data_IF_570897309894
#
_entry.id   IF_570897309894
#
_cell.length_a   1.000
_cell.length_b   1.000
_cell.length_c   1.000
_cell.angle_alpha   90.00
_cell.angle_beta   90.00
_cell.angle_gamma   90.00
#
_symmetry.space_group_name_H-M   'P 1'
#
loop_
_entity.id
_entity.type
_entity.pdbx_description
1 polymer ?
#
# COMPACT_ATOMS: atom_id res chain seq x y z
N UNK A 1 11.72 -8.05 5.71
CA UNK A 1 10.39 -7.25 6.71
C UNK A 1 9.07 -7.62 6.33
N UNK A 2 8.04 -7.42 7.29
CA UNK A 2 6.95 -8.54 7.42
C UNK A 2 5.66 -6.98 6.94
N UNK A 3 5.17 -7.12 5.87
CA UNK A 3 3.38 -6.26 5.47
C UNK A 3 2.53 -7.04 5.26
N UNK A 4 1.67 -6.56 5.75
CA UNK A 4 0.09 -6.98 5.49
C UNK A 4 -0.31 -6.77 4.04
N UNK A 5 -0.66 -7.90 3.36
CA UNK A 5 -2.07 -7.67 2.44
C UNK A 5 -3.43 -7.15 2.97
N UNK A 6 -3.96 -6.66 1.98
CA UNK A 6 -5.38 -5.82 1.90
C UNK A 6 -5.97 -7.06 2.30
N UNK A 7 -6.44 -8.11 2.33
CA UNK A 7 -7.56 -8.78 2.89
C UNK A 7 -6.63 -9.52 4.31
N UNK A 8 -5.77 -9.20 4.93
CA UNK A 8 -5.22 -9.50 6.34
C UNK A 8 -5.76 -7.92 6.80
N UNK A 9 -5.39 -7.12 6.32
CA UNK A 9 -5.84 -5.40 6.62
C UNK A 9 -7.45 -5.11 6.77
N UNK A 10 -8.15 -6.07 6.24
CA UNK A 10 -9.64 -6.08 6.45
C UNK A 10 -9.69 -6.94 7.58
N UNK A 11 -9.46 -8.52 7.40
CA UNK A 11 -8.90 -9.02 9.03
C UNK A 11 -9.05 -8.36 9.86
N UNK A 12 -7.84 -7.90 10.07
CA UNK A 12 -7.48 -6.60 11.41
C UNK A 12 -8.90 -5.70 11.58
N UNK A 13 -9.01 -4.60 10.68
CA UNK A 13 -9.93 -3.39 11.06
C UNK A 13 -10.98 -4.01 11.46
N UNK A 14 -11.92 -5.23 10.65
CA UNK A 14 -13.16 -5.37 10.95
C UNK A 14 -13.33 -6.24 12.15
N UNK A 15 -11.92 -6.90 12.67
CA UNK A 15 -12.14 -7.60 14.19
C UNK A 15 -13.03 -6.78 15.08
N UNK A 16 -14.14 -7.77 15.96
CA UNK A 16 -14.40 -7.54 17.11
C UNK A 16 -13.44 -7.64 18.07
N UNK A 17 -12.94 -6.33 18.87
CA UNK A 17 -12.16 -6.73 19.96
C UNK A 17 -12.84 -7.03 20.94
N UNK A 18 -12.31 -8.57 21.84
CA UNK A 18 -13.15 -8.81 23.39
C UNK A 18 -11.93 -8.69 24.35
N UNK A 19 -12.58 -8.43 25.58
CA UNK A 19 -11.73 -8.17 26.78
C UNK A 19 -12.53 -6.96 27.89
N UNK A 20 -11.72 -7.07 28.81
CA UNK A 20 -12.67 -5.74 29.57
C UNK A 20 -12.53 -4.49 28.64
N UNK A 21 -13.56 -3.80 29.08
CA UNK A 21 -14.22 -2.23 28.96
C UNK A 21 -12.85 -1.62 28.67
N UNK A 22 -11.91 -1.65 29.10
CA UNK A 22 -10.62 -0.79 29.28
C UNK A 22 -9.75 -1.15 28.46
N UNK A 23 -9.70 -2.72 28.31
CA UNK A 23 -9.03 -3.27 26.82
C UNK A 23 -9.65 -2.85 25.68
N UNK A 24 -10.78 -2.94 25.77
CA UNK A 24 -11.34 -2.62 24.49
C UNK A 24 -11.10 -1.42 24.31
N UNK A 25 -11.23 -0.57 24.80
CA UNK A 25 -10.97 0.79 24.30
C UNK A 25 -9.94 1.07 24.01
N UNK A 26 -8.67 0.58 24.84
CA UNK A 26 -7.31 0.88 24.22
C UNK A 26 -6.81 0.15 23.08
N UNK A 27 -7.70 -0.89 23.14
CA UNK A 27 -7.34 -1.85 21.71
C UNK A 27 -8.07 -1.49 20.09
N UNK A 28 -9.05 -0.98 20.80
CA UNK A 28 -9.98 -0.26 19.42
C UNK A 28 -9.40 0.96 18.75
N UNK A 29 -8.66 1.95 19.92
CA UNK A 29 -7.71 3.24 20.12
C UNK A 29 -6.07 2.41 18.54
N UNK A 30 -5.91 1.36 19.23
CA UNK A 30 -4.37 0.92 18.48
C UNK A 30 -4.65 0.08 17.18
N UNK A 31 -5.62 -0.28 17.35
CA UNK A 31 -6.26 -1.10 15.57
C UNK A 31 -6.12 0.40 14.54
N UNK A 32 -7.31 1.25 15.26
CA UNK A 32 -7.92 2.30 14.30
C UNK A 32 -6.53 2.73 14.26
N UNK A 33 -5.68 3.22 14.84
CA UNK A 33 -4.14 4.60 14.46
C UNK A 33 -2.94 3.26 13.97
N UNK A 34 -3.13 2.25 13.90
CA UNK A 34 -2.43 1.47 13.30
C UNK A 34 -2.77 1.21 11.81
N UNK A 35 -3.97 1.14 11.44
CA UNK A 35 -5.22 1.14 10.23
C UNK A 35 -4.58 2.56 9.64
N UNK A 36 -5.06 3.54 10.26
CA UNK A 36 -4.61 4.93 9.70
C UNK A 36 -2.89 5.26 9.50
N UNK A 37 -2.31 4.62 10.29
CA UNK A 37 -0.67 4.58 9.82
C UNK A 37 -0.82 3.48 8.52
N UNK A 38 -1.32 2.57 8.00
CA UNK A 38 -1.24 2.01 7.13
C UNK A 38 -2.16 2.60 5.33
N UNK A 39 -2.80 3.33 6.24
CA UNK A 39 -3.60 4.10 5.01
C UNK A 39 -2.49 5.31 3.86
N UNK A 40 -1.87 6.02 5.39
CA UNK A 40 -1.19 7.44 5.34
C UNK A 40 0.64 6.88 5.27
N UNK A 41 1.03 5.90 5.28
CA UNK A 41 1.99 5.89 5.50
C UNK A 41 3.43 6.72 5.78
N UNK A 42 2.73 6.75 7.40
CA UNK A 42 4.10 7.69 8.01
C UNK A 42 4.68 6.75 9.13
N UNK A 43 5.94 7.52 9.79
CA UNK A 43 5.99 6.95 11.17
C UNK A 43 5.59 7.70 12.15
N UNK A 44 5.41 6.54 12.97
CA UNK A 44 4.86 6.71 13.82
C UNK A 44 4.87 7.85 15.17
N UNK A 45 6.11 8.75 14.53
CA UNK A 45 5.89 10.02 15.36
C UNK A 45 5.95 11.41 14.84
N UNK A 46 5.99 10.97 13.31
CA UNK A 46 4.61 11.95 12.49
C UNK A 46 3.37 11.79 12.50
N UNK A 47 3.28 10.55 13.08
CA UNK A 47 1.68 10.40 12.81
C UNK A 47 0.65 11.44 13.67
N UNK A 48 1.01 12.32 14.90
CA UNK A 48 0.41 12.94 15.69
C UNK A 48 -0.28 14.29 14.90
N UNK A 49 0.61 14.82 13.75
CA UNK A 49 0.43 15.81 12.74
C UNK A 49 -1.00 15.57 12.48
N UNK A 50 -1.84 14.31 12.02
CA UNK A 50 -3.02 14.83 11.78
C UNK A 50 -3.69 14.97 12.55
N UNK A 51 -3.56 14.93 13.62
CA UNK A 51 -4.60 15.27 14.90
C UNK A 51 -4.15 16.76 15.64
N UNK A 52 -3.23 17.67 15.46
CA UNK A 52 -2.57 18.67 16.21
C UNK A 52 -2.43 19.62 15.49
N UNK A 53 -3.23 19.84 13.91
CA UNK A 53 -2.97 21.04 13.10
C UNK A 53 -1.76 20.65 12.51
N UNK A 54 -1.09 20.33 12.64
CA UNK A 54 0.57 20.54 12.21
C UNK A 54 0.47 19.91 10.43
N UNK A 55 -0.76 20.47 10.02
CA UNK A 55 -0.80 19.49 8.95
C UNK A 55 -1.03 21.28 7.52
N UNK A 56 -1.05 20.52 6.66
CA UNK A 56 -2.08 20.90 5.65
C UNK A 56 -2.93 20.47 4.40
N UNK A 57 -4.03 20.68 4.52
CA UNK A 57 -5.30 20.25 3.84
C UNK A 57 -5.72 20.82 2.73
N UNK A 58 -5.47 20.33 1.72
CA UNK A 58 -6.00 20.36 -0.05
C UNK A 58 -7.75 19.72 -0.36
N UNK A 59 -8.23 20.25 -0.16
CA UNK A 59 -9.81 19.71 -0.34
C UNK A 59 -9.65 19.54 -1.49
N UNK A 60 -9.79 20.56 -2.85
CA UNK A 60 -9.78 20.61 -4.48
C UNK A 60 -8.81 19.13 -4.88
N UNK A 61 -7.66 18.85 -4.33
CA UNK A 61 -6.69 17.83 -4.47
C UNK A 61 -7.04 16.60 -3.85
N UNK A 62 -7.47 16.70 -2.94
CA UNK A 62 -8.08 15.68 -1.90
C UNK A 62 -6.67 15.05 -0.86
N UNK A 63 -6.03 15.83 -1.18
CA UNK A 63 -4.62 15.53 0.06
C UNK A 63 -4.37 16.25 1.20
N UNK A 64 -3.70 15.84 2.58
CA UNK A 64 -3.23 16.18 2.96
C UNK A 64 -1.58 15.85 3.07
N UNK A 65 -1.01 17.44 3.65
CA UNK A 65 0.67 17.12 3.93
C UNK A 65 1.29 17.38 4.82
N UNK A 66 2.37 16.90 5.48
CA UNK A 66 2.59 17.16 6.31
C UNK A 66 4.32 17.09 6.37
N UNK A 67 5.37 18.20 7.05
CA UNK A 67 6.55 18.31 7.49
C UNK A 67 7.02 17.02 8.09
N UNK A 68 8.20 15.87 7.63
CA UNK A 68 8.21 14.99 8.53
C UNK A 68 9.22 15.21 9.74
N UNK A 69 9.57 15.41 11.04
CA UNK A 69 10.33 15.23 11.83
C UNK A 69 11.81 15.22 11.74
N UNK A 70 11.98 13.59 10.97
CA UNK A 70 13.69 13.01 11.51
C UNK A 70 13.95 13.81 9.51
N UNK A 71 12.98 13.25 8.44
CA UNK A 71 13.81 13.79 7.09
C UNK A 71 13.44 15.49 6.86
N UNK A 72 12.61 15.95 7.61
CA UNK A 72 12.04 17.56 7.33
C UNK A 72 11.88 17.60 5.75
N UNK A 73 11.59 16.65 5.53
CA UNK A 73 10.96 16.32 4.04
C UNK A 73 9.41 16.23 4.14
N UNK A 74 8.69 16.88 2.98
CA UNK A 74 7.25 16.76 2.96
C UNK A 74 6.58 15.83 2.45
N UNK A 75 5.55 15.48 2.78
CA UNK A 75 5.07 14.59 2.31
C UNK A 75 4.06 14.40 2.25
N UNK A 76 3.13 14.11 0.84
CA UNK A 76 2.16 14.66 0.61
C UNK A 76 0.85 12.98 0.05
N UNK A 77 -0.06 13.11 1.16
CA UNK A 77 -0.50 11.71 1.37
C UNK A 77 -2.32 12.05 0.68
N UNK A 78 -2.35 11.07 -0.42
CA UNK A 78 -4.48 11.32 -0.75
C UNK A 78 -5.13 10.60 0.75
N UNK A 79 -5.70 11.24 0.96
CA UNK A 79 -6.65 11.19 1.78
C UNK A 79 -8.34 10.78 1.81
N UNK A 80 -7.80 9.17 1.71
CA UNK A 80 -8.83 8.04 1.81
C UNK A 80 -9.68 8.24 2.85
N UNK A 81 -11.05 7.64 2.25
CA UNK A 81 -12.02 8.26 2.80
C UNK A 81 -12.46 7.72 4.44
N UNK A 82 -11.44 6.42 4.85
CA UNK A 82 -11.54 5.65 5.91
C UNK A 82 -10.10 6.33 7.09
N UNK A 83 -9.39 6.95 6.12
CA UNK A 83 -8.47 7.87 6.78
C UNK A 83 -8.75 9.20 7.31
N UNK A 84 -9.77 9.72 6.79
CA UNK A 84 -10.79 10.84 6.88
C UNK A 84 -11.63 10.53 7.93
N UNK A 85 -12.33 9.28 8.67
CA UNK A 85 -13.27 8.99 9.40
C UNK A 85 -12.13 8.91 10.31
N UNK A 86 -11.02 7.81 10.51
CA UNK A 86 -10.32 7.95 11.60
C UNK A 86 -9.37 8.67 12.67
N UNK A 87 -9.31 10.03 11.64
CA UNK A 87 -8.64 11.48 11.73
C UNK A 87 -9.79 11.99 13.12
N UNK A 88 -11.20 12.11 11.96
CA UNK A 88 -12.26 13.19 13.18
C UNK A 88 -12.65 12.08 14.21
N UNK A 89 -12.46 10.54 14.08
CA UNK A 89 -13.00 9.87 14.97
C UNK A 89 -12.36 10.47 16.32
N UNK A 90 -10.90 10.80 16.29
CA UNK A 90 -9.97 10.77 17.11
C UNK A 90 -9.40 12.57 17.49
N UNK A 91 -10.25 13.45 16.45
CA UNK A 91 -9.89 15.01 16.46
C UNK A 91 -9.78 15.03 17.96
N UNK A 92 -8.65 15.99 18.44
CA UNK A 92 -9.17 16.73 19.54
C UNK A 92 -8.76 15.54 21.47
N UNK A 93 -8.62 14.47 20.86
CA UNK A 93 -8.33 13.29 21.69
C UNK A 93 -7.02 12.91 22.00
N UNK A 94 -6.46 13.04 23.35
CA UNK A 94 -5.47 12.32 23.88
C UNK A 94 -5.34 10.94 23.40
N UNK A 95 -4.53 10.58 22.56
CA UNK A 95 -4.34 9.13 22.11
C UNK A 95 -2.84 8.60 22.91
N UNK A 96 -3.69 7.58 23.73
CA UNK A 96 -2.71 6.66 24.17
C UNK A 96 -1.17 5.81 23.19
N UNK A 97 -1.94 5.89 21.80
CA UNK A 97 -1.03 5.42 20.64
C UNK A 97 0.70 6.28 20.86
N UNK A 98 0.22 7.40 21.12
CA UNK A 98 1.63 8.32 21.23
C UNK A 98 2.22 8.56 22.87
N UNK A 99 1.36 8.21 23.60
CA UNK A 99 1.73 8.00 25.40
C UNK A 99 2.18 7.25 25.49
N UNK A 100 2.05 6.30 25.18
CA UNK A 100 2.49 4.97 26.05
C UNK A 100 3.89 4.53 25.01
N UNK A 101 5.06 3.97 25.62
CA UNK A 101 5.77 3.82 25.10
C UNK A 101 6.00 2.22 24.11
N UNK A 102 6.66 2.67 22.97
CA UNK A 102 6.29 1.68 21.65
C UNK A 102 6.60 0.28 21.88
N UNK A 103 6.70 -0.55 23.19
CA UNK A 103 6.86 -1.94 23.29
C UNK A 103 5.64 -1.95 24.07
N UNK A 104 4.78 -1.27 24.06
CA UNK A 104 3.25 -1.17 24.83
C UNK A 104 2.71 -1.26 23.97
N UNK A 105 2.47 -0.64 22.90
CA UNK A 105 1.56 -0.65 21.85
C UNK A 105 1.79 -1.63 20.84
N UNK A 106 3.66 -2.09 20.83
CA UNK A 106 3.93 -3.23 19.78
C UNK A 106 3.31 -4.35 20.65
N UNK A 107 2.72 -4.53 21.98
CA UNK A 107 2.42 -5.70 22.66
C UNK A 107 0.87 -6.00 22.24
N UNK A 108 -0.04 -4.63 22.44
CA UNK A 108 -1.14 -4.81 22.25
C UNK A 108 -1.23 -4.58 20.41
N UNK A 109 -0.98 -4.45 20.05
CA UNK A 109 -0.98 -4.54 18.07
C UNK A 109 -0.84 -6.02 18.28
N UNK A 110 0.37 -7.11 18.28
CA UNK A 110 -0.18 -8.31 18.38
C UNK A 110 -1.07 -8.86 19.21
N UNK A 111 -1.22 -8.51 20.53
CA UNK A 111 -2.79 -8.71 21.10
C UNK A 111 -3.79 -9.26 20.54
N UNK A 112 -3.93 -7.56 19.75
CA UNK A 112 -5.43 -7.50 18.62
C UNK A 112 -5.34 -8.00 17.58
N UNK A 113 -3.72 -8.13 16.59
CA UNK A 113 -3.57 -9.47 15.39
C UNK A 113 -3.75 -10.77 15.73
N UNK A 114 -4.01 -11.50 16.93
CA UNK A 114 -3.65 -12.48 17.41
C UNK A 114 -5.52 -12.59 18.00
N UNK A 115 -5.65 -11.40 18.25
CA UNK A 115 -7.70 -12.23 18.33
C UNK A 115 -8.15 -11.82 17.11
N UNK A 116 -7.77 -10.80 15.89
CA UNK A 116 -7.72 -10.98 14.78
C UNK A 116 -7.54 -12.28 13.64
N UNK A 117 -6.89 -13.21 14.64
CA UNK A 117 -6.31 -14.56 14.05
C UNK A 117 -5.30 -14.14 12.80
N UNK A 118 -4.52 -13.23 12.55
CA UNK A 118 -3.38 -13.05 11.66
C UNK A 118 -2.41 -14.07 12.39
N UNK A 119 -2.40 -15.71 12.09
CA UNK A 119 -1.79 -16.64 12.59
C UNK A 119 -0.66 -17.26 11.26
N UNK A 120 -0.89 -16.57 10.19
CA UNK A 120 -0.08 -17.25 9.75
C UNK A 120 1.32 -17.24 9.30
N UNK A 121 2.27 -18.75 8.93
CA UNK A 121 3.58 -19.04 9.51
C UNK A 121 3.72 -18.34 8.56
N UNK A 122 5.25 -16.72 8.89
CA UNK A 122 5.78 -16.56 8.35
C UNK A 122 7.15 -16.92 8.42
N UNK A 123 7.87 -17.36 7.60
CA UNK A 123 9.39 -17.82 7.80
C UNK A 123 9.93 -16.41 7.56
N UNK A 124 11.32 -16.49 8.36
CA UNK A 124 11.83 -15.03 7.83
C UNK A 124 13.77 -15.92 8.19
N UNK A 125 15.07 -15.32 7.66
CA UNK A 125 16.07 -15.28 7.97
C UNK A 125 16.17 -14.20 9.04
N UNK A 126 17.13 -14.59 10.04
CA UNK A 126 17.82 -13.80 11.90
C UNK A 126 19.13 -14.21 11.66
N UNK A 127 20.30 -13.02 11.25
CA UNK A 127 21.65 -13.80 12.00
C UNK A 127 21.76 -14.91 10.88
N UNK A 128 21.19 -15.26 9.93
CA UNK A 128 21.79 -16.36 9.00
C UNK A 128 20.85 -17.74 9.45
N UNK A 129 20.06 -17.66 10.24
CA UNK A 129 19.13 -18.67 11.03
C UNK A 129 18.00 -18.31 10.54
N UNK A 130 17.35 -19.57 10.03
CA UNK A 130 15.88 -19.63 9.52
C UNK A 130 14.67 -19.73 10.84
N UNK A 131 13.73 -18.35 10.74
CA UNK A 131 12.90 -18.81 12.03
C UNK A 131 11.58 -18.24 11.01
N UNK A 132 10.53 -19.44 11.85
CA UNK A 132 9.31 -19.26 11.52
C UNK A 132 8.37 -18.84 13.23
N UNK A 133 7.52 -17.84 12.63
CA UNK A 133 6.61 -17.56 13.66
C UNK A 133 5.47 -16.83 13.14
N UNK A 134 4.23 -16.96 13.89
CA UNK A 134 2.72 -16.53 13.33
C UNK A 134 3.22 -14.81 13.14
N UNK A 135 2.30 -14.80 12.08
CA UNK A 135 2.06 -13.74 11.18
C UNK A 135 2.65 -12.42 12.70
N UNK A 136 0.97 -12.53 13.36
CA UNK A 136 0.69 -10.83 14.73
C UNK A 136 2.29 -11.43 15.06
N UNK A 137 3.14 -12.18 15.75
CA UNK A 137 3.81 -11.59 16.59
C UNK A 137 5.19 -10.77 15.85
N UNK A 138 4.88 -11.00 14.48
CA UNK A 138 6.29 -10.14 13.98
C UNK A 138 5.47 -9.14 13.61
N UNK A 139 4.29 -8.33 13.93
CA UNK A 139 3.81 -7.03 13.97
C UNK A 139 4.45 -5.80 14.77
N UNK A 140 4.18 -4.45 14.17
CA UNK A 140 5.21 -3.78 14.82
C UNK A 140 4.77 -2.22 14.30
N UNK A 141 4.67 -0.90 15.16
CA UNK A 141 4.32 -0.34 14.28
C UNK A 141 5.36 -0.04 13.22
N UNK A 142 6.23 0.00 13.01
CA UNK A 142 6.43 -0.31 11.43
C UNK A 142 6.10 -0.84 10.68
N UNK A 143 5.36 -1.60 10.87
CA UNK A 143 4.93 -2.77 9.95
C UNK A 143 4.06 -2.00 9.05
N UNK A 144 3.15 -1.05 9.37
CA UNK A 144 2.40 -0.45 9.35
C UNK A 144 2.75 0.32 8.03
N UNK A 145 3.88 1.39 7.77
CA UNK A 145 4.83 2.03 6.58
C UNK A 145 5.45 1.00 5.77
N UNK A 146 5.71 -0.31 6.12
CA UNK A 146 6.17 -1.37 5.40
C UNK A 146 4.73 -1.74 4.20
N UNK A 147 3.72 -1.86 4.68
CA UNK A 147 2.49 -2.23 4.15
C UNK A 147 1.83 -1.21 3.47
N UNK A 148 1.87 -0.14 3.58
CA UNK A 148 1.22 0.93 2.60
C UNK A 148 2.67 1.04 1.50
N UNK A 149 3.44 1.05 1.52
CA UNK A 149 4.83 1.20 0.58
C UNK A 149 4.74 -0.70 -0.09
N UNK A 150 4.03 -1.56 0.32
CA UNK A 150 4.35 -3.05 -0.46
C UNK A 150 3.14 -3.23 -1.12
N UNK A 151 1.65 -2.37 -0.95
CA UNK A 151 0.61 -2.51 -1.47
C UNK A 151 0.44 -1.42 -2.64
N UNK A 152 0.95 -0.42 -2.24
CA UNK A 152 1.40 0.31 -3.48
C UNK A 152 2.33 0.30 -4.50
N UNK A 153 3.02 -0.52 -4.12
CA UNK A 153 3.93 -1.20 -5.14
C UNK A 153 3.39 -2.33 -6.22
N UNK A 154 2.62 -3.11 -5.24
CA UNK A 154 1.79 -4.11 -6.02
C UNK A 154 0.93 -3.92 -6.57
N UNK A 155 0.39 -1.88 -6.77
CA UNK A 155 -0.94 -1.92 -7.20
C UNK A 155 -0.17 -1.38 -8.41
N UNK A 156 1.08 -1.20 -8.68
CA UNK A 156 1.97 -0.33 -9.59
C UNK A 156 1.67 1.49 -9.61
N UNK A 157 1.82 1.52 -8.39
CA UNK A 157 1.65 2.84 -8.19
C UNK A 157 3.15 3.64 -8.33
N UNK A 158 3.38 4.32 -9.24
CA UNK A 158 5.11 5.14 -9.73
C UNK A 158 5.68 5.36 -8.32
N UNK A 159 7.60 4.71 -8.10
CA UNK A 159 8.26 4.92 -7.48
C UNK A 159 8.28 6.21 -6.77
N UNK A 160 8.10 7.56 -8.05
CA UNK A 160 8.27 8.53 -7.56
C UNK A 160 7.14 9.19 -6.85
N UNK A 161 5.97 8.48 -6.90
CA UNK A 161 4.74 8.83 -6.19
C UNK A 161 4.77 8.22 -4.94
N UNK A 162 5.03 7.16 -5.01
CA UNK A 162 5.50 6.51 -2.90
C UNK A 162 6.34 7.42 -2.62
N UNK A 163 7.56 7.90 -3.45
CA UNK A 163 8.09 8.74 -2.11
C UNK A 163 7.90 10.00 -2.05
N UNK A 164 7.23 10.44 -3.14
CA UNK A 164 6.29 11.99 -2.37
C UNK A 164 5.49 11.74 -1.04
N UNK A 165 4.44 10.40 -1.25
CA UNK A 165 3.55 9.72 -0.24
C UNK A 165 4.64 9.67 1.03
N UNK A 166 5.52 8.84 0.89
CA UNK A 166 5.96 8.24 2.14
C UNK A 166 7.05 9.52 2.71
N UNK A 167 7.68 10.83 1.56
CA UNK A 167 8.35 11.78 2.60
C UNK A 167 9.98 10.67 2.38
N UNK A 168 10.30 9.79 1.82
CA UNK A 168 11.86 9.16 1.55
C UNK A 168 12.57 9.94 0.33
N UNK A 169 14.13 10.01 1.54
CA UNK A 169 14.99 10.95 0.10
C UNK A 169 15.61 10.40 -0.72
N UNK A 170 15.84 8.94 -0.66
CA UNK A 170 16.06 8.07 -1.93
C UNK A 170 14.89 7.11 -2.54
N UNK A 171 15.06 5.86 -3.27
CA UNK A 171 14.49 5.27 -3.94
C UNK A 171 14.90 3.98 -3.19
N UNK A 172 15.80 3.64 -2.56
CA UNK A 172 16.78 2.60 -1.91
C UNK A 172 15.85 2.20 -1.49
N UNK A 173 15.04 2.37 -0.53
CA UNK A 173 14.27 1.46 0.34
C UNK A 173 12.74 0.74 -0.69
N UNK A 174 12.47 1.68 -1.78
CA UNK A 174 11.48 1.42 -2.39
C UNK A 174 11.78 0.19 -3.47
N UNK A 175 12.97 0.61 -4.05
CA UNK A 175 13.57 -0.09 -5.16
C UNK A 175 13.60 -1.80 -4.32
N UNK A 176 13.76 -1.95 -3.01
CA UNK A 176 14.13 -3.13 -2.03
C UNK A 176 12.40 -3.76 -2.28
N UNK A 177 11.47 -2.67 -2.16
CA UNK A 177 10.20 -3.73 -2.29
C UNK A 177 9.65 -4.13 -3.97
N UNK A 178 10.45 -2.87 -4.50
CA UNK A 178 9.71 -3.56 -5.91
C UNK A 178 10.57 -4.38 -6.58
N UNK A 179 12.26 -4.82 -6.07
CA UNK A 179 12.61 -6.23 -7.09
C UNK A 179 11.98 -7.21 -6.32
N UNK A 180 11.59 -7.23 -4.95
CA UNK A 180 10.51 -8.24 -4.29
C UNK A 180 9.20 -8.88 -5.09
N UNK A 181 9.01 -7.73 -6.02
CA UNK A 181 7.43 -8.08 -6.65
C UNK A 181 7.68 -9.54 -7.61
N UNK A 182 6.57 -10.26 -7.48
CA UNK A 182 6.85 -11.60 -8.50
C UNK A 182 6.63 -11.45 -9.64
N UNK A 183 6.37 -12.17 -10.83
CA UNK A 183 6.21 -12.13 -12.01
C UNK A 183 4.63 -11.77 -12.21
N UNK A 184 3.61 -12.31 -11.52
CA UNK A 184 2.65 -11.94 -11.52
C UNK A 184 2.28 -10.31 -11.22
N UNK A 185 3.23 -9.88 -9.94
CA UNK A 185 2.56 -8.10 -9.61
C UNK A 185 3.26 -7.16 -10.53
N UNK A 186 4.04 -7.81 -11.74
CA UNK A 186 5.03 -7.23 -12.28
C UNK A 186 4.56 -7.02 -13.49
N UNK A 187 3.76 -8.17 -14.28
CA UNK A 187 2.63 -8.19 -15.09
C UNK A 187 1.19 -7.33 -14.83
N UNK A 188 1.41 -7.61 -13.86
CA UNK A 188 -0.31 -6.46 -13.49
C UNK A 188 0.12 -4.91 -13.44
N UNK A 189 1.49 -4.49 -12.79
CA UNK A 189 2.04 -3.17 -13.08
C UNK A 189 2.02 -2.54 -14.63
N UNK A 190 2.60 -3.75 -15.61
CA UNK A 190 2.29 -2.98 -16.92
C UNK A 190 0.97 -2.85 -17.50
N UNK A 191 -0.37 -4.15 -17.26
CA UNK A 191 -0.96 -3.70 -18.14
C UNK A 191 -2.11 -2.41 -17.13
N UNK A 192 -1.64 -2.41 -16.30
CA UNK A 192 -2.82 -1.49 -15.23
C UNK A 192 -1.57 0.19 -16.18
N UNK A 193 -0.31 0.37 -15.96
CA UNK A 193 0.31 1.21 -16.58
C UNK A 193 -0.04 1.87 -18.52
N UNK A 194 -0.18 0.52 -19.33
CA UNK A 194 -1.32 0.35 -20.07
C UNK A 194 -2.41 0.51 -20.46
N UNK A 195 -3.32 0.42 -19.64
CA UNK A 195 -4.70 0.76 -19.68
C UNK A 195 -4.97 2.48 -19.60
N UNK A 196 -3.79 3.20 -18.91
CA UNK A 196 -4.15 4.34 -18.68
C UNK A 196 -3.92 5.20 -19.49
N UNK A 197 -3.68 4.46 -20.91
CA UNK A 197 -3.21 4.87 -22.42
C UNK A 197 -4.61 4.81 -23.65
N UNK A 198 -5.41 5.09 -23.02
CA UNK A 198 -7.06 4.84 -23.44
C UNK A 198 -7.35 5.81 -24.55
N UNK A 199 -6.81 6.64 -25.36
CA UNK A 199 -6.43 7.71 -26.37
C UNK A 199 -5.38 7.65 -27.47
N UNK A 200 -5.75 7.50 -28.60
CA UNK A 200 -5.11 8.18 -29.53
C UNK A 200 -4.82 6.59 -30.56
N UNK A 201 -3.02 6.84 -31.11
CA UNK A 201 -3.13 5.41 -31.63
C UNK A 201 -2.96 4.01 -30.63
N UNK A 202 -2.81 4.31 -29.72
CA UNK A 202 -2.66 3.12 -29.35
C UNK A 202 -4.24 2.51 -28.52
N UNK A 203 -4.96 2.76 -28.86
CA UNK A 203 -6.63 2.32 -28.82
C UNK A 203 -6.83 2.15 -30.21
N UNK A 204 -6.12 2.16 -30.86
CA UNK A 204 -6.56 1.76 -32.68
C UNK A 204 -6.85 0.20 -32.74
N UNK A 205 -7.88 -0.39 -32.40
CA UNK A 205 -8.05 -1.98 -32.65
C UNK A 205 -8.83 -1.91 -31.81
N UNK A 206 -10.05 -3.41 -32.31
CA UNK A 206 -10.62 -3.95 -31.65
C UNK A 206 -9.92 -5.09 -31.49
N UNK A 207 -9.08 -5.70 -30.50
CA UNK A 207 -9.13 -6.92 -30.05
C UNK A 207 -10.09 -8.00 -30.21
N UNK A 208 -9.96 -8.80 -31.05
CA UNK A 208 -11.00 -9.67 -31.60
C UNK A 208 -10.33 -10.86 -30.80
N UNK A 209 -11.01 -11.14 -29.72
CA UNK A 209 -10.24 -12.57 -28.85
C UNK A 209 -10.93 -13.59 -29.59
N UNK A 210 -10.20 -14.25 -30.72
CA UNK A 210 -10.29 -15.57 -30.86
C UNK A 210 -9.98 -16.06 -30.09
N UNK A 211 -11.11 -17.08 -29.96
CA UNK A 211 -11.53 -18.46 -28.71
C UNK A 211 -9.81 -19.21 -29.74
N UNK A 212 -9.38 -20.20 -29.07
CA UNK A 212 -8.80 -20.98 -29.64
C UNK A 212 -9.01 -21.93 -30.22
N UNK A 213 -9.90 -22.44 -30.09
CA UNK A 213 -11.20 -23.60 -30.86
C UNK A 213 -11.70 -22.84 -32.22
N UNK A 214 -11.28 -22.18 -32.93
CA UNK A 214 -12.03 -21.54 -34.13
C UNK A 214 -10.43 -21.07 -35.16
N UNK A 215 -9.34 -21.90 -34.99
CA UNK A 215 -8.14 -22.04 -36.00
C UNK A 215 -8.55 -22.81 -37.39
N UNK A 216 -9.53 -21.57 -37.89
CA UNK A 216 -9.69 -21.97 -39.64
C UNK A 216 -8.21 -22.27 -40.54
N UNK A 217 -8.34 -23.23 -40.85
CA UNK A 217 -6.50 -23.03 -41.88
C UNK A 217 -6.41 -22.03 -42.44
N UNK A 218 -5.37 -21.16 -42.70
CA UNK A 218 -4.47 -20.31 -43.33
C UNK A 218 -4.45 -20.81 -44.47
N UNK A 219 -5.68 -20.38 -45.25
CA UNK A 219 -5.33 -20.56 -46.73
C UNK A 219 -5.50 -19.29 -47.81
N UNK A 220 -4.95 -18.59 -48.52
CA UNK A 220 -4.67 -17.79 -49.27
C UNK A 220 -4.96 -15.95 -49.02
N UNK A 221 -4.14 -15.54 -48.47
CA UNK A 221 -4.67 -14.28 -49.04
C UNK A 221 -2.44 -13.77 -49.56
N UNK A 222 -2.54 -14.36 -50.78
CA UNK A 222 -1.38 -13.55 -51.54
C UNK A 222 -2.35 -11.81 -52.00
N UNK A 223 -1.99 -10.96 -51.50
CA UNK A 223 -2.22 -9.93 -51.91
C UNK A 223 -0.49 -9.05 -51.54
N UNK A 224 -0.48 -8.94 -53.29
CA UNK A 224 0.71 -8.60 -53.31
C UNK A 224 0.80 -6.69 -53.17
N UNK A 225 1.24 -6.23 -51.83
CA UNK A 225 1.93 -5.04 -51.36
C UNK A 225 3.48 -4.72 -52.30
N UNK A 226 3.78 -4.59 -53.50
CA UNK A 226 4.96 -3.92 -53.68
C UNK A 226 5.41 -3.09 -53.31
N UNK A 227 6.72 -3.14 -52.67
CA UNK A 227 7.44 -1.84 -51.70
C UNK A 227 7.80 -1.05 -52.98
N UNK A 228 7.14 -0.65 -54.14
CA UNK A 228 8.19 0.33 -55.19
C UNK A 228 7.01 1.78 -55.10
N UNK A 229 6.35 1.94 -53.99
CA UNK A 229 5.30 3.41 -54.35
C UNK A 229 5.76 4.37 -52.99
N UNK A 230 7.05 4.39 -52.73
CA UNK A 230 7.53 5.17 -50.96
C UNK A 230 8.81 5.61 -51.35
N UNK A 231 9.42 6.33 -52.92
CA UNK A 231 10.50 6.93 -53.41
C UNK A 231 10.58 8.11 -54.18
N UNK A 232 9.10 8.59 -54.17
CA UNK A 232 9.04 9.97 -55.06
C UNK A 232 7.79 10.93 -54.39
N UNK A 233 8.43 11.80 -53.49
CA UNK A 233 8.25 13.20 -53.28
C UNK A 233 8.29 13.31 -52.15
#
# INVERSE_FOLDING_TARGET
KVSLTEEQLNKFYKHIITGTERQIKKYTEIRDLFILQCLVGQRIGDMQKFFNGDNEMDEEAGTISIIQQKTKARAIIPLLPLAKEIISKYENKELLYYKERKSIVNEALKEVAEQAGLDEPITYEENGIKQTQPLYKLLHTHTARHTFITILCRKGIPKETVIIATGHEDTKMIDKVYSHLNSKDKAKKVSNAFKSLNNGIFNMGKVETYSLNEAKPMNDVTNNITFDTLLDT
#
